data_IF_600190580728
#
_entry.id   IF_600190580728
#
_cell.length_a   1.000
_cell.length_b   1.000
_cell.length_c   1.000
_cell.angle_alpha   90.00
_cell.angle_beta   90.00
_cell.angle_gamma   90.00
#
_symmetry.space_group_name_H-M   'P 1'
#
loop_
_entity.id
_entity.type
_entity.pdbx_description
1 polymer ?
#
# COMPACT_ATOMS: atom_id res chain seq x y z
N UNK A 1 -0.48 -32.88 68.30
CA UNK A 1 -1.46 -34.11 68.26
C UNK A 1 -2.79 -32.71 67.91
N UNK A 2 -3.20 -33.94 66.75
CA UNK A 2 -4.94 -33.83 65.97
C UNK A 2 -5.48 -32.20 66.31
N UNK A 3 -5.65 -31.82 65.01
CA UNK A 3 -7.44 -31.48 64.37
C UNK A 3 -8.25 -31.15 65.42
N UNK A 4 -9.09 -30.17 64.81
CA UNK A 4 -10.64 -30.15 64.65
C UNK A 4 -11.10 -29.03 64.19
N UNK A 5 -11.31 -29.22 62.25
CA UNK A 5 -12.37 -28.39 62.05
C UNK A 5 -14.02 -28.19 62.69
N UNK A 6 -13.90 -27.26 62.11
CA UNK A 6 -15.73 -27.10 61.16
C UNK A 6 -16.35 -25.69 61.67
N UNK A 7 -17.16 -25.07 60.59
CA UNK A 7 -17.87 -23.52 60.58
C UNK A 7 -19.04 -23.58 61.82
N UNK A 8 -20.05 -22.25 61.60
CA UNK A 8 -20.08 -21.52 60.59
C UNK A 8 -20.30 -19.62 61.17
N UNK A 9 -20.49 -19.20 59.92
CA UNK A 9 -21.62 -17.89 59.86
C UNK A 9 -21.96 -17.06 60.68
N UNK A 10 -21.39 -15.37 60.50
CA UNK A 10 -22.39 -14.75 61.22
C UNK A 10 -21.44 -13.26 61.16
N UNK A 11 -22.58 -12.77 60.14
CA UNK A 11 -22.04 -11.36 59.31
C UNK A 11 -21.58 -10.64 61.00
N UNK A 12 -20.56 -9.35 60.55
CA UNK A 12 -20.65 -8.30 60.66
C UNK A 12 -19.29 -7.18 60.27
N UNK A 13 -20.04 -6.29 59.91
CA UNK A 13 -19.66 -4.83 59.92
C UNK A 13 -18.18 -4.37 59.28
N UNK A 14 -18.42 -2.95 58.93
CA UNK A 14 -18.00 -2.10 58.72
C UNK A 14 -16.78 -1.55 58.06
N UNK A 15 -16.82 -0.20 57.67
CA UNK A 15 -15.64 0.82 57.56
C UNK A 15 -14.69 1.00 56.76
N UNK A 16 -14.59 1.37 56.01
CA UNK A 16 -13.16 1.69 54.83
C UNK A 16 -13.43 2.71 53.85
N UNK A 17 -14.12 4.54 54.54
CA UNK A 17 -13.53 5.83 53.31
C UNK A 17 -13.49 5.76 51.93
N UNK A 18 -13.94 6.55 51.47
CA UNK A 18 -14.96 7.10 50.40
C UNK A 18 -13.84 7.32 49.02
N UNK A 19 -14.05 6.56 48.00
CA UNK A 19 -13.79 6.84 46.62
C UNK A 19 -12.62 7.88 46.55
N UNK A 20 -11.83 6.90 45.21
CA UNK A 20 -10.57 7.09 44.73
C UNK A 20 -10.03 5.82 43.95
N UNK A 21 -10.70 5.33 43.37
CA UNK A 21 -9.88 4.47 42.14
C UNK A 21 -10.39 4.72 40.67
N UNK A 22 -9.50 5.53 40.45
CA UNK A 22 -9.39 6.10 39.06
C UNK A 22 -9.70 4.66 38.11
N UNK A 23 -10.90 5.05 37.29
CA UNK A 23 -11.29 3.51 36.36
C UNK A 23 -10.67 4.05 34.84
N UNK A 24 -9.58 3.34 34.63
CA UNK A 24 -8.74 3.47 33.24
C UNK A 24 -10.47 2.80 32.36
N UNK A 25 -9.89 3.99 31.38
CA UNK A 25 -11.09 3.88 30.04
C UNK A 25 -10.90 2.96 29.17
N UNK A 26 -11.58 1.89 29.13
CA UNK A 26 -11.64 0.98 28.17
C UNK A 26 -11.44 1.72 26.80
N UNK A 27 -10.45 2.07 26.26
CA UNK A 27 -10.33 2.68 24.88
C UNK A 27 -9.57 1.19 23.88
N UNK A 28 -9.99 0.62 23.93
CA UNK A 28 -9.60 -0.78 22.89
C UNK A 28 -10.81 -1.43 21.92
N UNK A 29 -11.30 0.18 21.41
CA UNK A 29 -11.76 -0.43 20.29
C UNK A 29 -12.34 0.91 19.34
N UNK A 30 -11.60 1.07 18.55
CA UNK A 30 -11.74 1.63 17.20
C UNK A 30 -10.54 1.51 16.04
N UNK A 31 -9.99 0.57 15.96
CA UNK A 31 -9.43 -0.48 14.62
C UNK A 31 -10.61 -0.90 14.43
N UNK A 32 -11.84 -0.49 13.78
CA UNK A 32 -12.46 -0.66 12.49
C UNK A 32 -11.32 -0.53 11.26
N UNK A 33 -11.07 -2.02 10.92
CA UNK A 33 -11.13 -1.81 9.62
C UNK A 33 -11.86 -1.39 9.14
N UNK A 34 -11.93 -0.42 8.49
CA UNK A 34 -12.32 0.42 7.13
C UNK A 34 -12.67 -0.59 6.24
N UNK A 35 -14.13 -1.39 6.24
CA UNK A 35 -14.64 -2.19 5.36
C UNK A 35 -14.97 -1.10 3.76
N UNK A 36 -13.64 -1.13 3.20
CA UNK A 36 -13.25 -0.33 1.72
C UNK A 36 -14.37 -1.09 0.46
N UNK A 37 -15.34 -0.13 0.60
CA UNK A 37 -16.37 -0.19 -0.56
C UNK A 37 -15.51 -0.02 -1.34
N UNK A 38 -16.19 -1.54 -2.52
CA UNK A 38 -15.23 -2.05 -3.64
C UNK A 38 -14.61 -1.26 -4.53
N UNK A 39 -13.41 -0.88 -4.90
CA UNK A 39 -13.16 -0.21 -5.90
C UNK A 39 -13.88 -0.39 -6.99
N UNK A 40 -14.85 0.31 -7.80
CA UNK A 40 -15.70 0.00 -8.42
C UNK A 40 -15.09 -0.73 -9.92
N UNK A 41 -14.70 -1.32 -10.69
CA UNK A 41 -14.32 -2.17 -11.73
C UNK A 41 -14.86 -0.69 -12.85
N UNK A 42 -13.73 -0.03 -12.89
CA UNK A 42 -13.93 0.65 -14.46
C UNK A 42 -13.43 0.01 -15.82
N UNK A 43 -14.62 -0.33 -16.26
CA UNK A 43 -14.74 -1.37 -17.50
C UNK A 43 -13.62 -0.31 -18.64
N UNK A 44 -12.16 -0.77 -18.68
CA UNK A 44 -11.39 0.25 -19.97
C UNK A 44 -11.22 -1.53 -20.88
N UNK A 45 -12.22 -1.57 -22.10
CA UNK A 45 -12.13 -2.30 -23.43
C UNK A 45 -10.49 -1.74 -23.83
N UNK A 46 -9.50 -2.48 -23.71
CA UNK A 46 -8.67 -2.76 -24.65
C UNK A 46 -7.66 -3.69 -24.40
N UNK A 47 -6.64 -3.49 -25.23
CA UNK A 47 -5.14 -4.10 -25.57
C UNK A 47 -4.29 -3.22 -24.24
N UNK A 48 -4.47 -2.50 -23.11
CA UNK A 48 -4.20 -1.51 -22.41
C UNK A 48 -2.81 -1.50 -22.50
N UNK A 49 -1.87 -2.06 -22.89
CA UNK A 49 -0.37 -2.34 -23.18
C UNK A 49 0.38 -1.70 -23.88
N UNK A 50 0.36 -1.51 -25.11
CA UNK A 50 0.91 -1.41 -26.48
C UNK A 50 1.23 0.45 -26.13
N UNK A 51 2.67 0.74 -26.60
CA UNK A 51 2.96 2.16 -26.79
C UNK A 51 2.05 3.63 -27.77
N UNK A 52 2.31 4.13 -26.81
CA UNK A 52 0.93 5.58 -27.00
C UNK A 52 -0.53 5.35 -26.74
N UNK A 53 -1.05 3.95 -26.25
CA UNK A 53 -2.14 3.58 -25.82
C UNK A 53 -2.93 4.91 -24.72
N UNK A 54 -3.98 5.21 -24.27
CA UNK A 54 -4.45 6.11 -23.80
C UNK A 54 -5.57 5.25 -22.83
N UNK A 55 -4.94 5.17 -21.72
CA UNK A 55 -6.20 4.51 -20.36
C UNK A 55 -6.81 5.58 -19.57
N UNK A 56 -7.99 5.53 -19.88
CA UNK A 56 -9.05 6.33 -19.37
C UNK A 56 -9.48 5.76 -17.95
N UNK A 57 -9.05 6.52 -16.75
CA UNK A 57 -9.77 5.26 -15.17
C UNK A 57 -10.77 6.68 -14.60
N UNK A 58 -11.48 6.33 -13.79
CA UNK A 58 -12.41 7.37 -12.78
C UNK A 58 -11.38 7.57 -11.58
N UNK A 59 -11.26 8.77 -11.06
CA UNK A 59 -10.84 8.77 -9.66
C UNK A 59 -11.47 9.67 -8.87
N UNK A 60 -12.03 9.27 -7.74
CA UNK A 60 -12.71 9.61 -6.60
C UNK A 60 -14.19 9.54 -6.70
N UNK A 61 -14.92 9.82 -5.57
CA UNK A 61 -16.17 9.33 -5.71
C UNK A 61 -16.19 9.20 -4.22
N UNK A 62 -15.49 8.66 -3.08
CA UNK A 62 -15.74 9.08 -1.79
C UNK A 62 -15.77 10.15 -0.97
N UNK A 63 -17.19 10.24 -0.10
CA UNK A 63 -17.30 11.28 0.72
C UNK A 63 -17.77 12.66 -0.07
N UNK A 64 -18.17 12.52 -1.69
CA UNK A 64 -19.29 13.40 -1.58
C UNK A 64 -18.33 14.36 -2.77
N UNK A 65 -16.98 13.91 -3.09
CA UNK A 65 -16.39 14.60 -4.20
C UNK A 65 -16.40 14.50 -5.38
N UNK A 66 -16.43 14.95 -6.79
CA UNK A 66 -16.97 14.81 -8.13
C UNK A 66 -15.92 14.00 -8.22
N UNK A 67 -16.29 13.26 -9.35
CA UNK A 67 -15.58 11.72 -9.60
C UNK A 67 -14.67 12.65 -11.08
N UNK A 68 -13.61 12.58 -10.79
CA UNK A 68 -12.82 12.64 -11.80
C UNK A 68 -11.77 12.05 -12.95
N UNK A 69 -11.99 12.42 -14.09
CA UNK A 69 -11.72 11.40 -15.03
C UNK A 69 -10.13 11.98 -14.92
N UNK A 70 -9.42 11.02 -15.15
CA UNK A 70 -8.00 10.52 -15.25
C UNK A 70 -7.36 9.65 -16.45
N UNK A 71 -6.80 10.36 -17.07
CA UNK A 71 -6.17 9.75 -18.55
C UNK A 71 -4.43 9.74 -18.17
N UNK A 72 -4.09 8.14 -18.65
CA UNK A 72 -2.43 8.03 -18.89
C UNK A 72 -2.25 7.33 -20.24
N UNK A 73 -1.07 8.04 -20.60
CA UNK A 73 -0.66 7.82 -22.23
C UNK A 73 0.62 6.87 -21.58
N UNK A 74 0.87 5.42 -21.92
CA UNK A 74 1.61 4.23 -22.27
C UNK A 74 2.65 5.06 -22.83
N UNK A 75 3.69 4.97 -22.37
CA UNK A 75 4.90 5.42 -22.82
C UNK A 75 5.86 4.53 -23.37
N UNK A 76 6.43 3.32 -22.29
CA UNK A 76 7.43 2.02 -22.66
C UNK A 76 7.36 0.99 -21.73
N UNK A 77 7.39 -0.28 -21.61
CA UNK A 77 7.50 -1.27 -20.73
C UNK A 77 9.07 -1.21 -19.78
N UNK A 78 8.68 -0.75 -18.56
CA UNK A 78 10.49 -0.65 -17.89
C UNK A 78 10.39 -1.63 -16.79
N UNK A 79 9.66 -2.59 -16.62
CA UNK A 79 9.72 -3.79 -16.07
C UNK A 79 8.72 -5.31 -16.53
N UNK A 80 8.96 -6.54 -16.47
CA UNK A 80 8.45 -7.41 -16.40
C UNK A 80 9.31 -8.54 -15.91
N UNK A 81 7.60 -9.35 -15.08
CA UNK A 81 7.81 -10.36 -13.98
C UNK A 81 7.06 -11.40 -13.90
N UNK A 82 7.47 -12.49 -12.71
CA UNK A 82 6.27 -13.02 -13.02
C UNK A 82 4.70 -12.73 -12.54
N UNK A 83 4.32 -11.62 -12.04
CA UNK A 83 3.47 -11.18 -11.48
C UNK A 83 2.78 -10.20 -12.41
N UNK A 84 3.36 -9.89 -13.23
CA UNK A 84 3.10 -9.15 -14.66
C UNK A 84 3.59 -7.97 -15.00
N UNK A 85 3.15 -6.72 -15.61
CA UNK A 85 4.08 -5.81 -16.09
C UNK A 85 4.12 -4.73 -15.64
N UNK A 86 4.89 -3.71 -15.42
CA UNK A 86 5.36 -2.22 -15.26
C UNK A 86 5.80 -1.34 -16.51
N UNK A 87 4.95 -0.51 -16.85
CA UNK A 87 5.01 0.47 -17.46
C UNK A 87 5.20 1.70 -17.23
N UNK A 88 6.39 2.82 -17.69
CA UNK A 88 5.76 4.20 -17.57
C UNK A 88 4.93 5.04 -18.44
N UNK A 89 3.83 5.57 -17.64
CA UNK A 89 2.79 6.39 -18.28
C UNK A 89 2.75 7.75 -17.93
N UNK A 90 2.70 8.83 -18.48
CA UNK A 90 2.27 9.79 -18.34
C UNK A 90 0.84 10.47 -17.94
N UNK A 91 0.48 11.29 -16.57
CA UNK A 91 -0.71 11.54 -16.44
C UNK A 91 -0.67 12.87 -17.33
N UNK A 92 -2.05 12.94 -18.30
CA UNK A 92 -2.30 13.95 -19.09
C UNK A 92 -2.98 15.13 -18.84
N UNK A 93 -3.52 14.98 -17.40
CA UNK A 93 -4.08 15.84 -16.59
C UNK A 93 -2.78 17.23 -16.11
N UNK A 94 -1.82 15.91 -15.13
CA UNK A 94 -0.53 16.77 -14.40
C UNK A 94 0.62 16.65 -15.15
N UNK A 95 0.69 16.13 -16.27
CA UNK A 95 1.58 15.91 -17.44
C UNK A 95 2.71 15.23 -16.25
N UNK A 96 2.32 14.40 -15.08
CA UNK A 96 3.60 13.74 -14.21
C UNK A 96 3.58 12.64 -14.52
N UNK A 97 5.00 11.79 -14.87
CA UNK A 97 5.11 10.77 -15.18
C UNK A 97 5.13 9.61 -14.34
N UNK A 98 4.66 8.75 -13.95
CA UNK A 98 3.92 7.51 -13.21
C UNK A 98 4.38 6.24 -13.61
N UNK A 99 4.64 5.34 -13.02
CA UNK A 99 5.06 3.68 -13.45
C UNK A 99 3.76 3.11 -13.04
N UNK A 100 2.97 2.22 -14.06
CA UNK A 100 1.62 1.77 -13.59
C UNK A 100 1.95 0.19 -13.73
N UNK A 101 1.93 -0.69 -12.68
CA UNK A 101 2.20 -1.55 -12.32
C UNK A 101 0.59 -2.97 -12.47
N UNK A 102 0.29 -3.59 -13.82
CA UNK A 102 -0.39 -4.05 -13.94
C UNK A 102 0.05 -5.61 -13.86
N UNK A 103 -1.40 -5.90 -12.66
CA UNK A 103 -1.37 -7.37 -12.29
C UNK A 103 -2.58 -8.17 -12.55
N UNK A 104 -2.22 -9.28 -12.95
CA UNK A 104 -3.67 -10.44 -13.09
C UNK A 104 -4.27 -10.41 -11.25
N UNK A 105 -5.84 -10.18 -11.80
CA UNK A 105 -6.37 -10.33 -10.15
C UNK A 105 -7.42 -11.46 -10.63
N UNK A 106 -7.24 -12.33 -9.35
CA UNK A 106 -7.90 -13.80 -8.79
C UNK A 106 -9.13 -12.87 -8.03
N UNK A 107 -10.31 -12.78 -8.54
CA UNK A 107 -11.37 -12.85 -8.12
C UNK A 107 -11.49 -13.46 -6.42
N UNK A 108 -10.90 -14.20 -5.76
CA UNK A 108 -11.34 -14.66 -4.98
C UNK A 108 -9.72 -14.34 -3.75
N UNK A 109 -9.10 -13.42 -4.49
CA UNK A 109 -8.19 -12.98 -3.72
C UNK A 109 -7.99 -11.57 -3.43
N UNK A 110 -7.80 -11.07 -2.21
CA UNK A 110 -7.78 -9.47 -2.23
C UNK A 110 -6.05 -9.19 -2.11
N UNK A 111 -5.62 -8.43 -2.94
CA UNK A 111 -4.52 -8.23 -3.21
C UNK A 111 -3.46 -7.59 -2.08
N UNK A 112 -3.01 -8.86 -1.83
CA UNK A 112 -1.76 -7.88 -0.35
C UNK A 112 -0.98 -6.68 -0.35
N UNK A 113 -0.27 -6.49 -1.83
CA UNK A 113 0.75 -5.62 -2.20
C UNK A 113 -0.42 -4.35 -2.28
N UNK A 114 -1.47 -4.04 -2.85
CA UNK A 114 -2.48 -3.38 -2.84
C UNK A 114 -2.72 -2.79 -1.39
N UNK A 115 -2.75 -3.48 -0.03
CA UNK A 115 -3.18 -3.62 0.92
C UNK A 115 -1.91 -2.38 1.52
N UNK A 116 -0.73 -3.05 1.67
CA UNK A 116 0.59 -2.83 1.99
C UNK A 116 0.62 -1.38 1.22
N UNK A 117 0.72 -1.09 0.13
CA UNK A 117 0.38 -0.03 -0.48
C UNK A 117 -0.20 1.35 0.17
N UNK A 118 -1.79 0.91 0.52
CA UNK A 118 -2.13 1.78 0.99
C UNK A 118 -2.01 2.07 2.39
N UNK A 119 -1.19 1.71 3.50
CA UNK A 119 -0.71 1.97 4.64
C UNK A 119 0.67 2.98 4.48
N UNK A 120 1.42 2.43 3.52
CA UNK A 120 2.96 3.17 3.50
C UNK A 120 2.90 4.16 2.89
N UNK A 121 2.96 5.46 4.02
CA UNK A 121 3.28 6.63 3.30
C UNK A 121 4.77 7.07 4.14
N UNK A 122 5.75 7.34 3.05
CA UNK A 122 6.93 7.59 3.60
C UNK A 122 8.03 7.98 2.78
N UNK A 123 8.92 8.98 2.65
CA UNK A 123 9.72 9.26 1.36
C UNK A 123 10.51 8.69 0.96
N UNK A 124 10.88 7.55 1.42
CA UNK A 124 12.04 6.23 0.71
C UNK A 124 10.85 5.36 0.85
N UNK A 125 9.50 5.17 0.18
CA UNK A 125 9.11 4.03 -0.51
C UNK A 125 7.98 5.18 -1.44
N UNK A 126 7.95 4.29 -2.62
CA UNK A 126 7.73 5.05 -3.63
C UNK A 126 5.89 5.06 -3.13
N UNK A 127 5.39 5.76 -4.00
CA UNK A 127 3.91 6.35 -3.39
C UNK A 127 3.06 5.62 -4.19
N UNK A 128 1.69 5.18 -3.83
CA UNK A 128 0.78 4.96 -4.24
C UNK A 128 -0.28 6.18 -4.46
N UNK A 129 -0.40 6.55 -5.68
CA UNK A 129 -1.02 7.81 -6.40
C UNK A 129 -2.53 7.35 -6.75
N UNK A 130 -3.04 6.04 -7.12
CA UNK A 130 -3.95 5.86 -7.70
C UNK A 130 -4.19 3.90 -7.99
N UNK A 131 -5.38 3.31 -7.88
CA UNK A 131 -5.52 2.41 -8.39
C UNK A 131 -6.79 2.01 -9.29
N UNK A 132 -7.15 1.28 -10.31
CA UNK A 132 -8.19 1.08 -10.59
C UNK A 132 -8.25 -0.61 -11.01
N UNK A 133 -9.58 -0.82 -11.76
CA UNK A 133 -9.13 -2.42 -12.36
C UNK A 133 -9.64 -2.17 -13.99
N UNK A 134 -9.22 -3.23 -14.90
CA UNK A 134 -9.04 -3.24 -15.85
C UNK A 134 -9.56 -4.52 -16.51
N UNK A 135 -10.80 -4.83 -17.33
CA UNK A 135 -10.79 -5.72 -18.05
C UNK A 135 -10.44 -6.05 -19.10
N UNK A 136 -10.09 -7.57 -19.66
CA UNK A 136 -9.61 -7.63 -21.38
C UNK A 136 -10.53 -8.01 -21.85
N UNK A 137 -10.32 -8.06 -23.34
CA UNK A 137 -11.46 -8.79 -24.27
C UNK A 137 -11.73 -10.21 -23.77
N UNK A 138 -11.09 -10.69 -22.88
CA UNK A 138 -10.83 -12.28 -22.50
C UNK A 138 -12.12 -12.86 -21.13
N UNK A 139 -12.77 -11.33 -20.79
CA UNK A 139 -12.99 -10.85 -19.47
C UNK A 139 -11.76 -11.26 -18.18
N UNK A 140 -10.80 -11.11 -18.46
CA UNK A 140 -9.78 -11.47 -17.51
C UNK A 140 -9.57 -9.78 -16.76
N UNK A 141 -9.79 -10.06 -15.55
CA UNK A 141 -9.65 -8.96 -14.60
C UNK A 141 -8.13 -9.00 -14.14
N UNK A 142 -7.61 -7.23 -14.20
CA UNK A 142 -6.36 -7.03 -14.05
C UNK A 142 -6.87 -6.00 -12.87
N UNK A 143 -5.54 -5.54 -11.88
CA UNK A 143 -5.50 -4.67 -11.18
C UNK A 143 -4.08 -3.48 -11.41
N UNK A 144 -4.52 -2.27 -11.89
CA UNK A 144 -3.51 -1.50 -11.87
C UNK A 144 -3.64 -0.66 -10.98
N UNK A 145 -1.78 -0.89 -10.54
CA UNK A 145 -1.37 0.22 -9.73
C UNK A 145 -0.71 1.17 -10.29
N UNK A 146 -0.89 2.77 -9.88
CA UNK A 146 -0.26 3.99 -10.39
C UNK A 146 0.24 4.69 -9.17
N UNK A 147 1.58 4.55 -9.21
CA UNK A 147 2.68 4.33 -8.65
C UNK A 147 3.82 5.58 -8.78
N UNK A 148 4.42 6.26 -8.12
CA UNK A 148 5.13 7.44 -8.43
C UNK A 148 6.38 6.59 -9.58
N UNK A 149 6.91 7.06 -10.55
CA UNK A 149 8.08 6.91 -11.39
C UNK A 149 9.41 7.65 -10.82
N UNK A 150 10.59 6.33 -10.70
CA UNK A 150 11.61 6.37 -9.91
C UNK A 150 12.60 6.06 -11.43
N UNK A 151 13.43 7.01 -11.87
CA UNK A 151 14.17 6.40 -13.29
C UNK A 151 15.02 5.43 -13.16
N UNK A 152 15.88 5.51 -12.23
CA UNK A 152 16.76 4.81 -11.90
C UNK A 152 16.74 3.67 -10.41
N UNK A 153 17.77 2.70 -10.73
CA UNK A 153 17.80 1.79 -9.79
C UNK A 153 19.06 1.46 -9.27
N UNK A 154 18.98 1.18 -8.28
CA UNK A 154 20.44 1.01 -7.79
C UNK A 154 21.42 -0.23 -8.06
N UNK A 155 20.04 -1.28 -8.86
CA UNK A 155 21.55 -2.29 -9.90
C UNK A 155 21.57 -2.02 -11.05
N UNK A 156 21.19 -0.48 -11.64
CA UNK A 156 21.76 -0.24 -13.05
C UNK A 156 23.10 0.52 -12.53
N UNK A 157 22.67 1.21 -11.38
CA UNK A 157 23.66 2.27 -10.92
C UNK A 157 25.40 1.01 -10.72
N UNK A 158 24.70 -0.04 -9.93
CA UNK A 158 25.74 -0.82 -9.57
C UNK A 158 26.76 -1.46 -11.00
N UNK A 159 25.84 -1.63 -11.89
CA UNK A 159 25.99 -2.49 -13.43
C UNK A 159 26.64 -1.65 -14.48
N UNK A 160 26.65 -0.26 -13.89
CA UNK A 160 27.30 0.94 -14.81
C UNK A 160 28.43 0.80 -14.56
N UNK A 161 28.73 0.91 -12.67
CA UNK A 161 30.23 0.72 -12.10
C UNK A 161 30.70 -0.18 -12.39
N UNK A 162 30.20 -1.83 -12.42
CA UNK A 162 31.00 -2.83 -13.09
C UNK A 162 31.54 -2.64 -14.19
N UNK A 163 30.87 -2.09 -15.64
CA UNK A 163 31.27 -2.07 -16.91
C UNK A 163 32.29 -1.14 -16.91
N UNK A 164 32.39 -0.52 -15.84
CA UNK A 164 33.53 0.14 -15.73
C UNK A 164 34.87 0.13 -15.06
N UNK A 165 34.69 -1.14 -14.94
CA UNK A 165 35.82 -1.84 -13.67
C UNK A 165 36.05 -0.73 -13.13
N UNK A 166 34.96 -0.25 -12.59
CA UNK A 166 35.35 1.09 -10.97
C UNK A 166 34.30 0.28 -10.00
N UNK A 167 34.61 0.61 -8.57
CA UNK A 167 33.83 0.33 -7.68
C UNK A 167 33.03 1.52 -7.47
N UNK A 168 31.37 1.43 -6.85
CA UNK A 168 31.27 2.54 -6.70
C UNK A 168 31.11 3.35 -5.29
N UNK A 169 31.57 4.81 -5.41
CA UNK A 169 31.91 5.20 -4.46
C UNK A 169 31.17 5.10 -3.26
N UNK A 170 32.08 4.88 -2.14
CA UNK A 170 31.21 4.56 -0.46
C UNK A 170 30.25 5.63 0.10
N UNK A 171 30.15 7.23 -0.51
CA UNK A 171 29.21 7.80 -0.49
C UNK A 171 28.07 7.39 -0.68
N UNK A 172 28.03 6.83 -2.15
CA UNK A 172 26.44 6.37 -2.72
C UNK A 172 26.07 4.97 -2.08
N UNK A 173 26.80 4.16 -1.88
CA UNK A 173 26.66 3.26 -0.66
C UNK A 173 26.44 3.32 0.85
N UNK A 174 26.59 4.21 1.35
CA UNK A 174 26.40 4.68 3.00
C UNK A 174 25.06 5.48 2.64
N UNK A 175 24.59 6.54 1.60
CA UNK A 175 23.17 6.78 1.24
C UNK A 175 21.77 5.86 1.18
N UNK A 176 22.56 5.03 -0.55
CA UNK A 176 21.42 3.87 -0.35
C UNK A 176 20.96 3.22 0.74
N UNK A 177 21.93 2.16 1.71
CA UNK A 177 21.73 1.78 2.93
C UNK A 177 20.89 2.77 3.74
N UNK A 178 21.38 3.42 4.17
CA UNK A 178 20.88 4.44 4.95
C UNK A 178 19.22 4.53 4.61
N UNK A 179 19.24 4.72 3.37
CA UNK A 179 17.32 5.37 2.81
C UNK A 179 16.73 4.17 3.12
N UNK A 180 17.47 2.46 2.92
CA UNK A 180 16.78 1.54 2.63
C UNK A 180 16.70 1.21 4.73
N UNK A 181 17.52 1.49 5.17
CA UNK A 181 17.02 1.03 7.01
C UNK A 181 16.34 2.15 7.81
N UNK A 182 15.89 3.10 7.16
CA UNK A 182 14.90 4.05 7.47
C UNK A 182 13.91 3.69 7.41
N UNK A 183 13.68 2.54 6.71
CA UNK A 183 11.92 2.26 6.57
C UNK A 183 11.52 1.69 7.55
N UNK A 184 12.16 1.50 9.35
CA UNK A 184 11.40 1.13 10.20
C UNK A 184 11.72 1.82 11.61
N UNK A 185 11.88 2.93 11.53
CA UNK A 185 12.26 3.97 12.72
C UNK A 185 11.07 5.25 12.53
N UNK A 186 9.73 5.11 12.85
CA UNK A 186 8.89 6.13 13.03
C UNK A 186 7.75 5.28 13.82
#
# INVERSE_FOLDING_TARGET
MASVGVAPSGHKNSSGTSMGAEKLPDQMNDLKIRDDKEVEATIINGKGTETGHIIVTTTGGKNGQPKQTVSYMAERIVGQGSFGIVFQAKCLETGETVAIKKVLQDKRYKNRELQTMRLLDHPNVVALKHCFFSTTEKDELYLNLVLEYVPETVHRVVKHYNKMNQRMPLIYVKLYTYQVIFLYVL
#
